data_IF_863563955623
#
_entry.id   IF_863563955623
#
_cell.length_a   1.000
_cell.length_b   1.000
_cell.length_c   1.000
_cell.angle_alpha   90.00
_cell.angle_beta   90.00
_cell.angle_gamma   90.00
#
_symmetry.space_group_name_H-M   'P 1'
#
loop_
_entity.id
_entity.type
_entity.pdbx_description
1 polymer ?
#
# COMPACT_ATOMS: atom_id res chain seq x y z
N UNK A 1 -6.07 8.14 7.42
CA UNK A 1 -6.34 7.39 5.51
C UNK A 1 -5.75 8.94 4.57
N UNK A 2 -4.76 7.85 3.84
CA UNK A 2 -4.46 8.92 2.57
C UNK A 2 -5.25 9.12 0.91
N UNK A 3 -4.77 10.00 0.50
CA UNK A 3 -5.46 9.76 -0.98
C UNK A 3 -4.55 10.31 -1.71
N UNK A 4 -4.09 9.77 -3.05
CA UNK A 4 -3.90 9.77 -4.31
C UNK A 4 -4.29 10.30 -5.56
N UNK A 5 -3.82 11.51 -6.54
CA UNK A 5 -4.26 11.68 -7.62
C UNK A 5 -4.05 11.05 -8.28
N UNK A 6 -4.79 11.04 -9.05
CA UNK A 6 -4.49 9.66 -10.64
C UNK A 6 -4.61 11.09 -11.86
N UNK A 7 -3.00 11.23 -12.13
CA UNK A 7 -3.51 12.33 -13.28
C UNK A 7 -3.18 11.42 -14.79
N UNK A 8 -3.75 10.24 -15.05
CA UNK A 8 -4.00 9.37 -16.01
C UNK A 8 -5.24 9.77 -15.85
N UNK A 9 -6.34 10.38 -15.40
CA UNK A 9 -8.37 10.74 -15.38
C UNK A 9 -7.99 12.62 -15.87
N UNK A 10 -7.06 12.57 -16.89
CA UNK A 10 -7.02 13.75 -17.47
C UNK A 10 -7.48 13.68 -19.46
N UNK A 11 -7.91 15.09 -19.82
CA UNK A 11 -8.65 15.07 -20.99
C UNK A 11 -8.21 16.64 -21.58
N UNK A 12 -7.80 16.61 -23.00
CA UNK A 12 -7.63 18.24 -23.48
C UNK A 12 -8.96 19.02 -23.95
N UNK A 13 -9.81 18.50 -23.19
CA UNK A 13 -11.16 18.75 -23.25
C UNK A 13 -11.37 20.55 -21.86
N UNK A 14 -11.51 21.46 -22.58
CA UNK A 14 -12.06 22.27 -21.30
C UNK A 14 -13.16 21.73 -19.98
N UNK A 15 -13.77 20.84 -19.99
CA UNK A 15 -14.73 20.48 -19.14
C UNK A 15 -13.34 19.67 -18.13
N UNK A 16 -12.75 19.65 -18.58
CA UNK A 16 -11.38 19.44 -17.34
C UNK A 16 -11.48 19.88 -16.02
N UNK A 17 -11.77 21.58 -16.32
CA UNK A 17 -11.70 22.61 -15.52
C UNK A 17 -12.84 22.41 -14.38
N UNK A 18 -13.85 21.82 -15.00
CA UNK A 18 -14.85 21.70 -14.20
C UNK A 18 -15.23 20.33 -13.48
N UNK A 19 -14.95 18.86 -13.81
CA UNK A 19 -14.32 18.12 -13.32
C UNK A 19 -13.53 18.12 -12.06
N UNK A 20 -12.57 19.03 -12.50
CA UNK A 20 -11.44 18.89 -11.28
C UNK A 20 -11.99 19.88 -10.17
N UNK A 21 -12.78 20.81 -10.53
CA UNK A 21 -13.36 21.59 -9.41
C UNK A 21 -14.53 20.85 -8.62
N UNK A 22 -15.05 20.31 -9.71
CA UNK A 22 -16.27 19.61 -8.69
C UNK A 22 -15.67 18.29 -7.91
N UNK A 23 -14.47 17.65 -8.30
CA UNK A 23 -13.80 16.63 -7.51
C UNK A 23 -13.31 17.56 -6.29
N UNK A 24 -12.46 18.01 -6.57
CA UNK A 24 -11.85 18.78 -5.56
C UNK A 24 -12.79 19.34 -4.29
N UNK A 25 -13.98 20.00 -4.64
CA UNK A 25 -14.94 20.13 -3.82
C UNK A 25 -15.43 19.35 -2.94
N UNK A 26 -15.88 18.66 -3.38
CA UNK A 26 -16.28 16.91 -2.89
C UNK A 26 -15.90 16.28 -1.91
N UNK A 27 -14.73 16.07 -2.66
CA UNK A 27 -13.19 15.85 -1.68
C UNK A 27 -13.25 16.38 -0.40
N UNK A 28 -12.66 18.02 -0.14
CA UNK A 28 -13.06 18.92 0.86
C UNK A 28 -14.62 18.82 1.40
N UNK A 29 -15.30 18.75 1.16
CA UNK A 29 -16.81 18.00 1.89
C UNK A 29 -16.49 16.57 2.77
N UNK A 30 -15.95 15.53 1.83
CA UNK A 30 -15.72 14.48 2.37
C UNK A 30 -14.66 14.25 3.91
N UNK A 31 -13.28 15.06 3.43
CA UNK A 31 -12.36 15.76 4.62
C UNK A 31 -12.88 16.15 5.78
N UNK A 32 -14.49 16.88 5.61
CA UNK A 32 -14.48 17.62 6.70
C UNK A 32 -15.57 16.27 7.77
N UNK A 33 -15.53 15.29 7.42
CA UNK A 33 -16.07 14.24 8.46
C UNK A 33 -15.31 14.00 9.07
N UNK A 34 -15.42 13.89 10.21
CA UNK A 34 -14.39 13.81 11.30
C UNK A 34 -14.33 11.84 11.74
N UNK A 35 -15.62 11.70 11.28
CA UNK A 35 -15.22 10.16 11.58
C UNK A 35 -14.77 9.44 10.78
N UNK A 36 -14.40 9.98 9.13
CA UNK A 36 -13.52 9.31 8.67
C UNK A 36 -11.89 9.15 8.57
N UNK A 37 -11.73 9.68 9.65
CA UNK A 37 -10.23 9.94 10.03
C UNK A 37 -9.07 10.28 8.72
N UNK A 38 -9.93 11.38 7.73
CA UNK A 38 -8.86 11.27 6.40
C UNK A 38 -7.64 11.88 6.92
N UNK A 39 -6.29 11.82 6.64
CA UNK A 39 -5.68 12.27 6.82
C UNK A 39 -5.26 13.77 5.67
N UNK A 40 -4.48 14.65 6.51
CA UNK A 40 -4.36 16.00 5.69
C UNK A 40 -3.12 15.63 4.28
N UNK A 41 -3.68 15.86 3.14
CA UNK A 41 -2.90 15.62 2.32
C UNK A 41 -3.33 15.18 1.20
N UNK A 42 -2.47 15.07 -0.43
CA UNK A 42 -3.01 14.85 -1.32
C UNK A 42 -1.87 14.43 -1.63
N UNK A 43 -1.66 13.10 -1.91
CA UNK A 43 -0.29 12.44 -2.95
C UNK A 43 -0.03 13.01 -4.59
N UNK A 44 1.21 13.10 -4.68
CA UNK A 44 1.19 13.15 -6.28
C UNK A 44 2.25 12.40 -6.89
N UNK A 45 1.97 11.86 -7.92
CA UNK A 45 3.36 10.95 -8.47
C UNK A 45 5.11 12.27 -8.84
N UNK A 46 4.73 13.06 -9.02
CA UNK A 46 5.22 14.35 -9.31
C UNK A 46 4.66 15.59 -8.62
N UNK A 47 5.95 16.85 -8.70
CA UNK A 47 5.20 18.39 -8.18
C UNK A 47 4.35 18.60 -8.91
N UNK A 48 3.14 19.07 -8.40
CA UNK A 48 1.90 19.54 -8.95
C UNK A 48 2.09 20.79 -10.21
N UNK A 49 3.81 20.89 -10.48
CA UNK A 49 3.98 21.80 -11.26
C UNK A 49 4.06 20.95 -12.90
N UNK A 50 4.90 19.94 -12.41
CA UNK A 50 5.20 19.14 -13.06
C UNK A 50 4.10 18.14 -13.85
N UNK A 51 3.05 18.04 -13.02
CA UNK A 51 2.10 17.06 -13.68
C UNK A 51 1.73 17.70 -14.96
N UNK A 52 1.75 17.01 -15.81
CA UNK A 52 0.88 17.40 -17.39
C UNK A 52 -0.62 17.01 -16.76
N UNK A 53 -1.62 17.40 -17.47
CA UNK A 53 -3.05 16.76 -17.40
C UNK A 53 -3.55 17.09 -18.46
N UNK A 54 -3.28 16.78 -19.33
CA UNK A 54 -3.96 17.05 -20.97
C UNK A 54 -3.04 18.13 -21.23
N UNK A 55 -3.72 19.46 -22.01
CA UNK A 55 -2.94 20.40 -22.09
C UNK A 55 -2.20 21.65 -21.03
N UNK A 56 -2.31 21.09 -19.72
CA UNK A 56 -2.22 21.96 -18.46
C UNK A 56 -1.72 21.02 -17.28
N UNK A 57 -1.06 21.91 -16.77
CA UNK A 57 -0.07 21.33 -15.69
C UNK A 57 -1.44 21.19 -14.43
N UNK A 58 -1.25 20.04 -13.59
CA UNK A 58 -2.31 19.87 -12.11
C UNK A 58 -2.05 21.56 -11.52
N UNK A 59 -0.85 22.39 -11.16
CA UNK A 59 -1.16 23.71 -10.34
C UNK A 59 -1.85 24.40 -11.12
N UNK A 60 -1.93 24.94 -12.27
CA UNK A 60 -2.81 25.84 -13.56
C UNK A 60 -4.39 25.27 -13.38
N UNK A 61 -4.41 24.00 -13.30
CA UNK A 61 -6.09 23.33 -12.09
C UNK A 61 -6.07 24.00 -11.46
N UNK A 62 -5.72 23.95 -10.49
CA UNK A 62 -5.50 24.77 -9.26
C UNK A 62 -5.83 26.36 -9.02
N UNK A 63 -4.93 26.81 -10.24
CA UNK A 63 -5.40 28.42 -10.66
C UNK A 63 -6.30 29.04 -10.91
N UNK A 64 -7.06 28.05 -11.64
CA UNK A 64 -8.24 28.17 -12.46
C UNK A 64 -9.61 28.29 -11.35
N UNK A 65 -9.23 27.89 -10.06
CA UNK A 65 -10.39 27.36 -9.69
C UNK A 65 -11.13 29.19 -8.55
N UNK A 66 -12.11 29.06 -9.02
CA UNK A 66 -12.80 30.45 -8.51
C UNK A 66 -12.98 30.88 -7.35
N UNK A 67 -13.32 29.22 -6.16
CA UNK A 67 -13.74 29.51 -5.10
C UNK A 67 -12.35 29.36 -4.44
N UNK A 68 -12.58 30.62 -4.08
CA UNK A 68 -11.04 31.19 -2.92
C UNK A 68 -10.20 30.22 -1.54
N UNK A 69 -11.90 30.18 -1.17
CA UNK A 69 -11.49 28.91 -0.13
C UNK A 69 -11.12 27.76 -0.13
N UNK A 70 -11.67 27.00 -1.03
CA UNK A 70 -11.50 25.86 -1.79
C UNK A 70 -9.99 25.79 -2.83
N UNK A 71 -9.27 26.54 -3.23
CA UNK A 71 -8.20 27.05 -3.77
C UNK A 71 -7.18 26.84 -2.83
N UNK A 72 -7.05 28.25 -1.76
CA UNK A 72 -6.37 27.65 -0.56
C UNK A 72 -6.25 26.71 0.36
N UNK A 73 -7.72 25.92 0.12
CA UNK A 73 -7.47 24.91 0.83
C UNK A 73 -6.44 23.50 0.18
N UNK A 74 -7.08 23.16 -1.27
CA UNK A 74 -6.37 22.91 -2.25
C UNK A 74 -4.42 22.64 -2.58
N UNK A 75 -3.99 24.11 -1.99
CA UNK A 75 -3.22 24.41 -2.00
C UNK A 75 -1.84 23.63 -1.00
N UNK A 76 -2.80 24.23 0.35
CA UNK A 76 -2.33 23.58 1.41
C UNK A 76 -2.32 22.03 1.66
N UNK A 77 -3.60 21.04 1.06
CA UNK A 77 -3.36 19.94 0.96
C UNK A 77 -2.27 19.19 0.01
N UNK A 78 -1.75 19.66 -1.10
CA UNK A 78 -0.69 19.65 -1.84
C UNK A 78 0.86 19.66 -1.42
N UNK A 79 0.72 21.04 -0.39
CA UNK A 79 2.13 21.63 -0.42
C UNK A 79 2.21 20.60 1.30
N UNK A 80 1.39 20.30 1.87
CA UNK A 80 1.70 19.47 3.46
C UNK A 80 2.22 17.74 3.28
N UNK A 81 2.71 17.48 2.26
CA UNK A 81 3.49 16.05 2.08
C UNK A 81 4.36 15.99 2.53
N UNK A 82 4.58 14.93 3.48
CA UNK A 82 6.08 14.70 3.53
C UNK A 82 7.03 14.33 2.95
N UNK A 83 8.16 14.82 2.57
CA UNK A 83 8.92 13.75 1.49
C UNK A 83 8.78 11.96 1.52
N UNK A 84 9.31 12.03 2.78
CA UNK A 84 8.66 10.31 3.19
C UNK A 84 7.91 9.48 2.67
N UNK A 85 6.58 10.50 2.48
CA UNK A 85 5.77 9.37 1.70
C UNK A 85 5.68 9.23 0.23
N UNK A 86 6.50 10.34 -0.14
CA UNK A 86 7.02 10.11 -1.49
C UNK A 86 8.20 9.37 -1.56
N UNK A 87 9.01 9.22 -1.01
CA UNK A 87 10.18 7.97 -0.91
C UNK A 87 9.47 6.32 -0.93
N UNK A 88 8.31 6.26 0.25
CA UNK A 88 7.45 4.91 0.46
C UNK A 88 7.00 4.39 -1.17
N UNK A 89 6.96 5.66 -2.21
CA UNK A 89 6.15 5.17 -3.31
C UNK A 89 7.15 4.87 -4.53
N UNK A 90 8.36 5.45 -4.63
CA UNK A 90 9.96 5.19 -5.20
C UNK A 90 10.60 3.95 -4.64
N UNK A 91 9.93 3.61 -3.56
CA UNK A 91 10.79 2.31 -3.50
C UNK A 91 9.57 1.08 -3.74
N UNK A 92 8.38 1.66 -3.90
CA UNK A 92 7.63 0.69 -4.64
C UNK A 92 7.51 0.40 -6.17
N UNK A 93 7.62 1.39 -6.51
CA UNK A 93 7.89 1.77 -7.99
C UNK A 93 8.54 0.82 -8.46
N UNK A 94 10.20 1.22 -7.79
CA UNK A 94 11.20 0.82 -8.26
C UNK A 94 11.06 -0.95 -8.01
N UNK A 95 10.47 -1.14 -7.31
CA UNK A 95 10.35 -2.68 -6.86
C UNK A 95 9.55 -3.69 -8.27
N UNK A 96 8.76 -2.34 -9.00
CA UNK A 96 8.02 -2.92 -9.75
C UNK A 96 8.38 -2.99 -11.11
N UNK A 97 9.19 -1.99 -11.57
CA UNK A 97 10.12 -1.61 -12.61
C UNK A 97 11.01 -2.82 -12.91
N UNK A 98 11.62 -3.55 -11.82
CA UNK A 98 12.28 -4.62 -11.58
C UNK A 98 11.66 -5.68 -12.07
N UNK A 99 10.64 -5.57 -11.96
CA UNK A 99 9.68 -7.24 -12.72
C UNK A 99 8.68 -6.46 -13.76
N UNK A 100 8.74 -5.53 -14.55
CA UNK A 100 8.45 -5.42 -15.75
C UNK A 100 6.85 -5.16 -15.98
N UNK A 101 6.19 -5.45 -14.43
CA UNK A 101 5.15 -5.61 -14.03
C UNK A 101 4.25 -4.26 -14.53
N UNK A 102 3.98 -4.07 -16.03
CA UNK A 102 2.80 -2.52 -16.79
C UNK A 102 1.51 -3.07 -16.04
N UNK A 103 1.23 -1.94 -15.76
CA UNK A 103 -0.52 -2.27 -15.43
C UNK A 103 -1.28 -1.15 -16.34
N UNK A 104 -2.61 -1.88 -17.03
CA UNK A 104 -3.60 -0.82 -17.90
C UNK A 104 -4.79 -0.50 -17.14
N UNK A 105 -5.48 0.30 -17.79
CA UNK A 105 -6.89 0.48 -17.44
C UNK A 105 -7.24 -0.04 -19.36
N UNK A 106 -8.79 -0.29 -19.56
CA UNK A 106 -9.20 -0.78 -20.66
C UNK A 106 -10.06 0.32 -20.99
N UNK A 107 -10.66 0.92 -22.04
CA UNK A 107 -11.94 1.66 -22.11
C UNK A 107 -12.92 1.10 -23.32
N UNK A 108 -13.85 1.35 -22.96
CA UNK A 108 -15.08 0.64 -23.73
C UNK A 108 -14.63 0.36 -25.61
N UNK A 109 -13.92 1.34 -25.69
CA UNK A 109 -12.99 1.24 -27.36
C UNK A 109 -12.06 0.31 -27.48
N UNK A 110 -11.85 -0.26 -26.56
CA UNK A 110 -10.34 -1.06 -26.51
C UNK A 110 -9.14 -0.47 -26.27
N UNK A 111 -9.27 0.81 -26.18
CA UNK A 111 -8.12 1.37 -26.14
C UNK A 111 -7.42 1.09 -24.47
N UNK A 112 -5.95 0.82 -24.30
CA UNK A 112 -5.56 1.41 -23.19
C UNK A 112 -4.72 2.19 -22.77
N UNK A 113 -4.92 2.23 -21.29
CA UNK A 113 -4.39 3.74 -20.91
C UNK A 113 -3.45 3.14 -19.42
N UNK A 114 -1.91 3.67 -19.71
CA UNK A 114 -1.57 3.50 -18.47
C UNK A 114 -1.47 3.81 -17.45
N UNK A 115 -1.93 2.63 -16.33
CA UNK A 115 -2.41 2.78 -15.22
C UNK A 115 -1.44 2.54 -13.89
N UNK A 116 -0.19 2.36 -14.28
CA UNK A 116 0.75 1.32 -13.16
C UNK A 116 0.93 2.27 -12.17
N UNK A 117 0.86 3.55 -12.36
CA UNK A 117 1.16 4.33 -11.17
C UNK A 117 0.10 4.46 -9.82
N UNK A 118 -1.13 4.16 -10.47
CA UNK A 118 -2.39 3.84 -9.49
C UNK A 118 -1.79 2.54 -8.46
N UNK A 119 -1.11 1.35 -8.82
CA UNK A 119 -0.99 0.06 -8.04
C UNK A 119 -0.32 0.18 -6.83
N UNK A 120 0.73 1.34 -6.48
CA UNK A 120 1.34 1.28 -5.33
C UNK A 120 0.33 1.75 -4.61
N UNK A 121 -0.21 3.18 -4.49
CA UNK A 121 -0.94 3.48 -3.86
C UNK A 121 -2.48 2.75 -3.47
N UNK A 122 -2.73 1.83 -4.35
CA UNK A 122 -3.93 1.20 -4.16
C UNK A 122 -3.48 -0.22 -2.81
N UNK A 123 -2.30 -0.76 -3.23
CA UNK A 123 -1.25 -1.70 -2.46
C UNK A 123 -1.11 -1.20 -0.99
N UNK A 124 -0.82 0.21 -0.96
CA UNK A 124 -0.66 1.06 0.46
C UNK A 124 -2.01 1.77 1.01
N UNK A 125 -3.03 0.59 0.51
CA UNK A 125 -3.59 0.67 1.24
C UNK A 125 -4.65 2.38 1.12
N UNK A 126 -4.36 3.23 -0.07
CA UNK A 126 -4.65 4.64 0.26
C UNK A 126 -5.89 4.95 -1.49
N UNK A 127 -6.98 5.58 -1.35
CA UNK A 127 -7.67 5.95 -1.99
C UNK A 127 -6.88 6.39 -3.26
N UNK A 128 -7.73 6.48 -4.17
CA UNK A 128 -7.18 7.28 -5.80
C UNK A 128 -8.35 8.56 -5.96
N UNK A 129 -8.10 9.29 -6.16
CA UNK A 129 -8.83 10.88 -6.61
C UNK A 129 -9.23 10.53 -8.02
N UNK A 130 -9.70 10.27 -8.65
CA UNK A 130 -9.92 10.62 -10.26
C UNK A 130 -10.82 11.38 -10.45
N UNK A 131 -10.35 12.11 -11.90
CA UNK A 131 -11.55 13.40 -12.01
C UNK A 131 -12.49 12.17 -13.32
N UNK A 132 -13.86 12.65 -13.12
CA UNK A 132 -14.87 11.98 -13.68
C UNK A 132 -15.19 12.49 -15.27
N UNK A 133 -13.86 12.45 -16.16
CA UNK A 133 -13.76 12.35 -17.76
C UNK A 133 -14.12 11.72 -18.61
N UNK A 134 -14.05 10.44 -18.31
CA UNK A 134 -14.73 8.90 -19.20
C UNK A 134 -15.15 8.15 -18.10
N UNK A 135 -16.13 7.27 -18.45
CA UNK A 135 -16.66 5.79 -17.57
C UNK A 135 -16.32 5.31 -17.38
N UNK A 136 -14.43 5.02 -17.42
CA UNK A 136 -13.81 4.22 -16.43
C UNK A 136 -13.56 4.89 -15.29
N UNK A 137 -13.01 6.51 -15.42
CA UNK A 137 -12.43 7.50 -13.94
C UNK A 137 -13.85 7.53 -13.39
N UNK A 138 -14.83 7.27 -13.98
CA UNK A 138 -16.20 7.70 -13.20
C UNK A 138 -16.96 6.49 -11.90
N UNK A 139 -16.38 5.83 -12.07
CA UNK A 139 -16.28 4.37 -11.38
C UNK A 139 -15.63 4.20 -9.73
N UNK A 140 -16.20 3.71 -8.94
CA UNK A 140 -15.78 4.00 -7.50
C UNK A 140 -14.73 2.76 -7.62
N UNK A 141 -14.73 1.78 -8.34
CA UNK A 141 -13.69 0.90 -8.17
C UNK A 141 -13.22 0.93 -9.97
N UNK A 142 -11.95 0.90 -9.91
CA UNK A 142 -11.17 0.63 -11.25
C UNK A 142 -10.08 -0.57 -11.21
N UNK A 143 -10.52 -1.16 -11.99
CA UNK A 143 -9.73 -2.70 -12.65
C UNK A 143 -8.66 -2.33 -13.20
N UNK A 144 -7.45 -2.38 -12.38
CA UNK A 144 -5.88 -2.54 -13.23
C UNK A 144 -5.83 -4.06 -13.67
N UNK A 145 -5.46 -4.05 -15.26
CA UNK A 145 -4.92 -5.17 -15.66
C UNK A 145 -3.84 -5.23 -15.68
N UNK A 146 -2.67 -6.26 -15.72
CA UNK A 146 -1.44 -6.52 -15.53
C UNK A 146 -1.30 -6.67 -16.85
N UNK A 147 -0.61 -6.31 -17.87
CA UNK A 147 -0.27 -6.04 -19.67
C UNK A 147 0.34 -7.75 -19.99
N UNK A 148 1.18 -8.72 -18.67
CA UNK A 148 2.04 -9.85 -19.41
C UNK A 148 0.91 -11.11 -18.57
N UNK A 149 -0.32 -10.95 -18.21
CA UNK A 149 -0.81 -12.44 -17.71
C UNK A 149 -2.07 -12.08 -17.42
N UNK A 150 -2.49 -10.75 -17.47
CA UNK A 150 -3.70 -10.29 -17.67
C UNK A 150 -4.81 -10.38 -16.23
N UNK A 151 -3.57 -10.80 -14.90
CA UNK A 151 -4.36 -10.44 -13.55
C UNK A 151 -5.03 -8.90 -13.54
N UNK A 152 -6.20 -9.09 -12.94
CA UNK A 152 -6.94 -7.34 -12.44
C UNK A 152 -6.82 -7.56 -11.13
N UNK A 153 -6.09 -6.55 -10.87
CA UNK A 153 -6.41 -5.79 -9.44
C UNK A 153 -7.17 -4.82 -9.77
N UNK A 154 -7.88 -4.52 -8.37
CA UNK A 154 -9.26 -3.90 -8.16
C UNK A 154 -8.57 -2.65 -7.42
N UNK A 155 -8.72 -1.33 -7.59
CA UNK A 155 -8.34 -0.15 -6.33
C UNK A 155 -9.15 0.43 -6.52
N UNK A 156 -9.93 1.15 -5.21
CA UNK A 156 -10.46 2.18 -4.89
C UNK A 156 -10.89 3.49 -4.91
N UNK A 157 -11.44 3.77 -6.05
CA UNK A 157 -11.68 5.76 -6.26
C UNK A 157 -12.47 6.58 -6.17
N UNK A 158 -12.14 7.41 -5.54
CA UNK A 158 -12.99 8.50 -5.12
C UNK A 158 -13.37 9.63 -6.44
N UNK A 159 -14.57 9.58 -7.22
CA UNK A 159 -14.72 10.98 -8.45
C UNK A 159 -15.88 12.29 -8.11
N UNK A 160 -16.42 11.47 -6.51
CA UNK A 160 -17.32 12.95 -6.36
C UNK A 160 -18.64 12.94 -7.66
N UNK A 161 -18.66 12.12 -8.54
CA UNK A 161 -19.70 12.46 -9.24
C UNK A 161 -21.77 12.12 -8.38
N UNK A 162 -21.76 10.95 -8.11
CA UNK A 162 -22.96 10.48 -7.29
C UNK A 162 -22.79 9.75 -6.07
N UNK A 163 -23.73 10.08 -5.51
CA UNK A 163 -24.35 9.43 -3.64
C UNK A 163 -23.39 8.08 -3.94
N UNK A 164 -23.59 7.00 -5.38
CA UNK A 164 -23.25 5.75 -5.03
C UNK A 164 -21.61 5.95 -4.31
N UNK A 165 -21.20 6.78 -5.35
CA UNK A 165 -19.09 6.66 -5.23
C UNK A 165 -19.01 7.51 -3.76
N UNK A 166 -19.67 8.16 -3.44
CA UNK A 166 -19.96 8.77 -2.08
C UNK A 166 -20.12 7.92 -0.51
N UNK A 167 -21.11 6.75 -1.04
CA UNK A 167 -21.15 6.20 0.12
C UNK A 167 -20.47 5.09 -0.28
N UNK A 168 -19.99 4.37 -1.50
CA UNK A 168 -18.73 3.06 -1.59
C UNK A 168 -17.44 3.61 -1.21
N UNK A 169 -16.91 4.84 -1.30
CA UNK A 169 -15.71 5.07 -0.78
C UNK A 169 -15.87 5.43 0.62
N UNK A 170 -16.91 5.70 0.84
CA UNK A 170 -17.00 6.09 3.29
C UNK A 170 -17.30 4.73 3.65
N UNK A 171 -17.90 3.95 3.04
CA UNK A 171 -17.79 2.41 3.81
C UNK A 171 -16.72 2.42 3.58
N UNK A 172 -15.64 1.93 2.88
CA UNK A 172 -14.23 1.75 2.52
C UNK A 172 -13.72 2.23 3.38
N UNK A 173 -13.34 3.55 3.71
CA UNK A 173 -13.03 4.23 4.90
C UNK A 173 -13.16 3.86 6.26
N UNK A 174 -14.63 3.69 6.24
CA UNK A 174 -15.09 3.23 7.94
C UNK A 174 -14.30 1.38 7.98
N UNK A 175 -14.33 0.81 7.01
CA UNK A 175 -14.07 -0.20 7.04
C UNK A 175 -12.24 -0.37 7.64
N UNK A 176 -11.95 0.40 6.68
CA UNK A 176 -9.90 0.64 6.34
C UNK A 176 -9.99 1.45 7.76
N UNK A 177 -10.14 2.05 8.66
CA UNK A 177 -10.45 2.81 9.79
C UNK A 177 -10.12 1.63 10.73
N UNK A 178 -11.23 1.02 10.83
CA UNK A 178 -11.93 0.40 11.91
C UNK A 178 -10.41 -1.09 11.78
N UNK A 179 -10.22 -1.76 10.95
CA UNK A 179 -9.04 -2.15 10.71
C UNK A 179 -7.42 -1.62 11.43
N UNK A 180 -7.41 -0.43 10.75
CA UNK A 180 -6.00 0.10 11.03
C UNK A 180 -6.43 0.10 13.25
N UNK A 181 -7.10 0.63 13.65
CA UNK A 181 -7.32 0.47 14.68
C UNK A 181 -7.47 -0.72 15.42
N UNK A 182 -7.87 -1.93 15.11
CA UNK A 182 -7.78 -3.34 15.02
C UNK A 182 -6.12 -3.62 15.38
N UNK A 183 -5.11 -2.77 14.36
CA UNK A 183 -4.37 -3.47 14.37
C UNK A 183 -3.29 -2.70 15.32
N UNK A 184 -3.94 -1.55 15.54
CA UNK A 184 -2.43 -0.36 16.60
C UNK A 184 -3.12 -1.27 17.96
N UNK A 185 -4.01 -1.83 18.44
CA UNK A 185 -3.96 -3.01 19.58
C UNK A 185 -2.87 -3.64 19.59
N UNK A 186 -1.89 -3.95 20.83
CA UNK A 186 -1.43 -4.69 20.50
C UNK A 186 -1.43 -6.37 20.87
N UNK A 187 -2.60 -6.06 21.60
CA UNK A 187 -3.33 -7.78 21.56
C UNK A 187 -3.84 -8.58 20.39
N UNK A 188 -4.69 -7.83 19.81
CA UNK A 188 -5.36 -8.15 18.30
C UNK A 188 -3.84 -8.36 16.99
N UNK A 189 -3.03 -7.65 16.82
CA UNK A 189 -2.00 -7.84 15.80
C UNK A 189 -1.99 -9.16 15.54
N UNK A 190 -1.65 -10.17 16.58
CA UNK A 190 -0.95 -11.74 16.03
C UNK A 190 -2.08 -11.97 15.67
N UNK A 191 -3.82 -11.87 16.44
CA UNK A 191 -4.86 -12.48 15.85
C UNK A 191 -5.08 -12.09 15.05
N UNK A 192 -4.96 -10.87 14.49
CA UNK A 192 -5.08 -10.08 13.10
C UNK A 192 -4.65 -10.91 11.80
N UNK A 193 -3.08 -11.11 12.25
CA UNK A 193 -2.08 -11.70 10.85
C UNK A 193 -3.03 -13.38 11.04
N UNK A 194 -2.96 -14.03 11.78
CA UNK A 194 -3.90 -15.17 11.68
C UNK A 194 -5.21 -15.21 10.72
N UNK A 195 -6.05 -14.00 11.10
CA UNK A 195 -7.37 -14.43 10.34
C UNK A 195 -6.99 -13.44 8.85
N UNK A 196 -6.18 -12.56 8.86
CA UNK A 196 -6.39 -11.54 7.48
C UNK A 196 -5.79 -11.81 6.36
N UNK A 197 -5.18 -12.78 5.86
CA UNK A 197 -4.68 -13.25 4.61
C UNK A 197 -5.40 -13.94 3.95
N UNK A 198 -6.62 -13.49 3.77
CA UNK A 198 -7.60 -13.84 2.61
C UNK A 198 -7.33 -15.56 2.23
N UNK A 199 -7.08 -15.86 1.31
CA UNK A 199 -6.68 -17.78 1.06
C UNK A 199 -5.36 -18.21 1.77
N UNK A 200 -4.57 -17.20 2.44
CA UNK A 200 -3.11 -17.58 2.91
C UNK A 200 -3.73 -17.39 4.11
N UNK A 201 -2.52 -18.59 5.09
CA UNK A 201 -2.65 -19.14 6.72
C UNK A 201 -1.38 -18.61 6.83
N UNK A 202 -1.29 -18.09 8.31
CA UNK A 202 -0.11 -18.16 8.60
C UNK A 202 -0.01 -18.30 10.13
N UNK A 203 0.81 -19.54 10.30
CA UNK A 203 1.36 -20.29 11.61
C UNK A 203 2.45 -19.46 12.27
N UNK A 204 2.26 -19.32 13.41
CA UNK A 204 3.53 -18.30 14.30
C UNK A 204 3.61 -19.36 15.02
N UNK A 205 5.23 -19.59 15.19
CA UNK A 205 6.09 -20.74 16.14
C UNK A 205 6.15 -19.89 17.82
N UNK A 206 6.29 -20.48 18.51
CA UNK A 206 6.03 -20.38 20.21
C UNK A 206 7.30 -19.33 20.04
N UNK A 207 8.32 -19.48 19.53
CA UNK A 207 9.86 -18.72 19.90
C UNK A 207 9.35 -17.13 19.45
N UNK A 208 8.67 -17.31 18.08
CA UNK A 208 8.69 -15.97 17.51
C UNK A 208 6.98 -15.44 18.40
N UNK A 209 6.12 -15.99 18.91
CA UNK A 209 5.15 -15.28 19.80
C UNK A 209 5.53 -14.25 21.00
N UNK A 210 6.72 -15.47 21.72
CA UNK A 210 7.08 -14.96 22.80
C UNK A 210 8.09 -13.24 22.68
N UNK A 211 9.03 -13.87 21.92
CA UNK A 211 9.89 -12.42 21.56
C UNK A 211 8.96 -11.48 20.94
N UNK A 212 8.39 -11.57 20.19
CA UNK A 212 7.14 -10.89 19.81
C UNK A 212 6.47 -9.98 20.88
N UNK A 213 6.03 -10.72 22.06
CA UNK A 213 5.29 -9.31 23.24
C UNK A 213 6.22 -9.08 23.96
N UNK A 214 8.05 -9.45 23.93
CA UNK A 214 8.86 -8.57 24.64
C UNK A 214 9.59 -7.22 24.03
N UNK A 215 9.11 -7.27 22.71
CA UNK A 215 9.25 -6.19 21.63
C UNK A 215 8.71 -4.86 22.18
N UNK A 216 9.02 -3.54 22.02
CA UNK A 216 8.16 -2.73 22.15
C UNK A 216 7.24 -2.16 21.31
N UNK A 217 6.47 -1.44 21.83
CA UNK A 217 5.09 -1.26 21.02
C UNK A 217 5.40 -0.92 19.93
N UNK A 218 5.90 0.40 19.26
CA UNK A 218 6.35 0.52 17.93
C UNK A 218 6.96 -0.73 17.13
N UNK A 219 8.34 -1.15 17.42
CA UNK A 219 8.78 -2.22 17.19
C UNK A 219 7.84 -3.59 16.72
N UNK A 220 6.68 -3.75 17.56
CA UNK A 220 5.49 -5.00 17.46
C UNK A 220 4.98 -4.13 16.47
N UNK A 221 4.32 -3.00 16.13
CA UNK A 221 3.74 -2.17 15.18
C UNK A 221 4.26 -2.35 13.77
N UNK A 222 5.90 -2.16 13.83
CA UNK A 222 6.50 -2.21 12.58
C UNK A 222 7.04 -3.74 11.98
N UNK A 223 6.97 -4.60 13.40
CA UNK A 223 6.73 -5.89 12.70
C UNK A 223 5.71 -6.33 11.92
N UNK A 224 4.25 -6.12 12.33
CA UNK A 224 3.63 -6.33 11.60
C UNK A 224 3.41 -5.48 10.11
N UNK A 225 3.46 -4.40 10.41
CA UNK A 225 3.60 -3.47 9.14
C UNK A 225 4.82 -4.37 7.86
N UNK A 226 6.10 -4.80 8.11
CA UNK A 226 6.77 -5.25 7.72
C UNK A 226 5.99 -6.71 6.78
N UNK A 227 5.30 -7.38 7.47
CA UNK A 227 4.52 -8.84 6.83
C UNK A 227 3.25 -7.96 6.38
N UNK A 228 2.52 -7.25 6.88
CA UNK A 228 1.35 -6.43 5.91
C UNK A 228 2.15 -5.89 4.31
N UNK A 229 2.78 -5.34 4.63
CA UNK A 229 3.26 -5.17 3.27
C UNK A 229 3.80 -5.92 2.20
N UNK A 230 4.92 -6.78 2.96
CA UNK A 230 5.32 -7.76 1.51
C UNK A 230 3.77 -8.85 1.03
N UNK A 231 3.28 -9.05 1.94
CA UNK A 231 1.77 -9.26 1.57
C UNK A 231 1.00 -8.59 0.17
N UNK A 232 0.99 -7.15 0.81
CA UNK A 232 0.66 -6.05 -0.09
C UNK A 232 1.17 -6.19 -1.68
N UNK A 233 2.83 -6.20 -1.53
CA UNK A 233 3.24 -6.27 -2.45
C UNK A 233 3.45 -8.04 -2.98
N UNK A 234 2.66 -8.51 -3.17
CA UNK A 234 2.67 -10.19 -3.59
C UNK A 234 3.75 -10.83 -3.57
N UNK A 235 4.88 -10.42 -2.41
CA UNK A 235 6.45 -10.83 -2.18
C UNK A 235 6.24 -12.41 -1.74
N UNK A 236 5.54 -12.78 -0.63
CA UNK A 236 5.48 -13.91 0.08
C UNK A 236 4.93 -15.58 -0.84
N UNK A 237 3.76 -14.80 -2.04
CA UNK A 237 3.22 -16.05 -2.54
C UNK A 237 3.44 -15.64 -4.60
N UNK A 238 4.45 -16.15 -5.49
CA UNK A 238 5.71 -16.87 -4.56
C UNK A 238 6.26 -15.57 -3.52
N UNK A 239 7.61 -16.40 -3.12
CA UNK A 239 8.67 -15.27 -2.61
C UNK A 239 9.44 -15.29 -3.71
N UNK A 240 9.41 -13.88 -3.09
CA UNK A 240 10.22 -12.61 -4.19
C UNK A 240 10.97 -12.10 -3.25
N UNK A 241 12.64 -12.62 -3.09
CA UNK A 241 13.63 -12.00 -2.72
C UNK A 241 14.01 -10.54 -3.40
N UNK A 242 14.46 -10.16 -2.37
CA UNK A 242 14.55 -8.32 -3.11
C UNK A 242 15.65 -7.70 -2.16
N UNK A 243 16.96 -6.73 -2.75
CA UNK A 243 17.70 -6.72 -1.57
C UNK A 243 17.41 -5.66 -0.10
N UNK A 244 15.81 -5.06 -0.58
CA UNK A 244 15.37 -4.46 0.69
C UNK A 244 14.19 -5.02 1.67
N UNK A 245 13.34 -5.08 1.10
CA UNK A 245 12.24 -6.34 1.98
C UNK A 245 12.94 -7.80 2.10
N UNK A 246 12.92 -8.58 1.42
CA UNK A 246 13.45 -9.68 1.71
C UNK A 246 14.32 -10.51 0.91
N UNK A 247 15.12 -11.35 2.09
CA UNK A 247 16.29 -11.68 1.90
C UNK A 247 16.62 -13.21 2.01
N UNK A 248 17.16 -13.76 1.25
CA UNK A 248 17.27 -15.62 1.40
C UNK A 248 18.36 -15.34 2.08
N UNK A 249 18.03 -16.19 3.45
CA UNK A 249 19.20 -16.70 4.37
C UNK A 249 20.25 -17.50 3.78
N UNK A 250 21.45 -17.26 4.32
CA UNK A 250 22.62 -18.02 3.55
C UNK A 250 22.76 -19.13 4.90
N UNK A 251 23.59 -20.20 4.46
CA UNK A 251 24.19 -21.33 5.66
C UNK A 251 23.54 -22.36 4.92
N UNK A 252 24.16 -23.65 5.63
CA UNK A 252 23.52 -24.89 4.99
C UNK A 252 22.08 -25.16 5.66
N UNK A 253 21.40 -26.15 5.34
CA UNK A 253 19.72 -26.33 5.63
C UNK A 253 19.27 -24.66 6.18
N UNK A 254 19.34 -23.87 5.14
CA UNK A 254 18.65 -22.44 5.53
C UNK A 254 18.30 -21.82 3.96
N UNK A 255 17.84 -23.22 3.09
CA UNK A 255 17.90 -22.37 1.94
C UNK A 255 16.16 -22.26 1.32
N UNK A 256 15.95 -22.54 2.44
CA UNK A 256 14.28 -22.46 2.36
C UNK A 256 14.04 -20.98 3.29
N UNK A 257 14.77 -20.49 3.95
CA UNK A 257 14.48 -19.71 5.09
C UNK A 257 14.59 -18.15 4.68
N UNK A 258 13.87 -16.93 4.80
CA UNK A 258 14.11 -16.15 4.35
C UNK A 258 13.96 -14.48 5.21
N UNK A 259 14.74 -13.89 5.62
CA UNK A 259 14.69 -12.72 6.41
C UNK A 259 13.80 -11.68 5.49
N UNK A 260 12.89 -11.31 6.26
CA UNK A 260 11.94 -9.90 6.07
C UNK A 260 12.66 -8.74 7.25
N UNK A 261 13.28 -8.01 6.51
CA UNK A 261 13.45 -6.59 7.18
C UNK A 261 13.25 -5.10 6.76
N UNK A 262 13.25 -4.30 7.52
CA UNK A 262 13.28 -2.99 7.11
C UNK A 262 14.87 -1.88 7.19
N UNK A 263 15.13 -1.71 6.51
CA UNK A 263 16.41 -1.04 6.87
C UNK A 263 17.08 -0.09 7.78
N UNK A 264 15.68 0.93 7.85
CA UNK A 264 15.72 2.10 8.41
C UNK A 264 15.47 1.46 10.76
N UNK A 265 14.70 0.31 10.49
CA UNK A 265 13.71 0.13 12.09
C UNK A 265 14.31 -0.80 12.54
N UNK A 266 15.55 -1.88 11.98
CA UNK A 266 16.28 -3.03 12.78
C UNK A 266 15.45 -3.79 12.80
N UNK A 267 14.02 -4.25 12.76
CA UNK A 267 13.35 -5.31 12.83
C UNK A 267 13.97 -6.30 11.77
N UNK A 268 13.90 -7.86 11.84
CA UNK A 268 14.30 -9.14 11.08
C UNK A 268 13.15 -9.75 11.48
N UNK A 269 12.13 -10.59 10.72
CA UNK A 269 11.69 -11.47 10.87
C UNK A 269 11.93 -12.85 9.84
N UNK A 270 12.26 -13.68 10.40
CA UNK A 270 12.88 -15.39 9.76
C UNK A 270 11.47 -16.22 9.56
N UNK A 271 11.42 -16.71 8.49
CA UNK A 271 9.95 -16.94 7.69
C UNK A 271 10.35 -18.21 6.39
N UNK A 272 9.40 -19.43 6.64
CA UNK A 272 9.13 -19.55 5.06
C UNK A 272 7.70 -20.01 4.56
N UNK A 273 7.65 -20.22 3.19
CA UNK A 273 6.37 -20.19 2.63
C UNK A 273 6.12 -21.51 2.32
N UNK A 274 5.71 -22.18 2.83
CA UNK A 274 4.89 -24.11 2.15
C UNK A 274 3.43 -23.66 1.61
N UNK A 275 3.32 -24.20 0.52
CA UNK A 275 1.80 -24.09 -0.53
C UNK A 275 1.41 -22.28 0.21
N UNK A 276 0.24 -22.75 0.72
CA UNK A 276 -0.70 -21.42 1.09
C UNK A 276 -0.39 -20.56 2.92
N UNK A 277 0.75 -21.48 3.17
CA UNK A 277 0.96 -21.31 4.61
C UNK A 277 2.09 -19.89 4.67
N UNK A 278 2.19 -18.81 5.43
CA UNK A 278 3.40 -18.38 5.94
C UNK A 278 3.65 -18.75 7.50
N UNK A 279 5.44 -19.41 7.57
CA UNK A 279 5.30 -19.81 9.11
C UNK A 279 6.48 -19.06 9.33
N UNK A 280 6.14 -18.08 10.32
CA UNK A 280 6.86 -17.10 10.99
C UNK A 280 7.67 -18.18 12.33
N UNK A 281 9.12 -18.02 11.63
CA UNK A 281 9.83 -18.85 12.60
C UNK A 281 10.61 -18.08 14.21
N UNK A 282 11.08 -16.86 13.32
CA UNK A 282 11.57 -15.78 14.39
C UNK A 282 11.67 -14.82 14.63
N UNK A 283 11.71 -13.56 15.05
CA UNK A 283 11.68 -12.01 15.25
C UNK A 283 13.18 -11.89 15.92
N UNK A 284 13.54 -10.81 16.12
CA UNK A 284 14.70 -10.19 16.46
C UNK A 284 14.80 -8.59 15.58
N UNK A 285 15.82 -7.86 16.86
CA UNK A 285 15.94 -6.38 16.62
C UNK A 285 17.45 -6.16 16.37
N UNK A 286 18.05 -5.36 15.48
CA UNK A 286 19.22 -5.32 15.06
C UNK A 286 20.23 -5.00 16.26
N UNK A 287 19.78 -4.81 17.19
CA UNK A 287 20.90 -4.07 18.59
C UNK A 287 21.16 -5.24 18.76
N UNK A 288 20.71 -6.89 18.84
CA UNK A 288 20.85 -7.98 19.45
C UNK A 288 21.71 -9.11 18.52
N UNK A 289 22.03 -8.36 17.66
CA UNK A 289 23.20 -9.92 17.15
C UNK A 289 23.81 -9.15 15.99
N UNK A 290 25.56 -8.93 15.73
CA UNK A 290 26.31 -8.78 14.80
C UNK A 290 27.19 -10.58 14.92
N UNK A 291 27.17 -11.10 13.71
CA UNK A 291 27.70 -11.95 12.99
C UNK A 291 27.05 -13.45 13.73
N UNK A 292 27.84 -14.04 14.72
CA UNK A 292 27.52 -15.70 14.84
C UNK A 292 26.26 -15.58 15.66
N UNK A 293 25.31 -14.75 16.56
CA UNK A 293 24.31 -15.01 17.10
C UNK A 293 23.12 -14.55 16.01
N UNK A 294 23.45 -13.77 14.50
CA UNK A 294 22.23 -13.96 14.03
C UNK A 294 22.65 -15.40 13.19
N UNK A 295 23.26 -15.79 13.00
CA UNK A 295 23.35 -17.20 12.27
C UNK A 295 22.83 -18.01 13.41
N UNK A 296 22.77 -17.62 14.32
CA UNK A 296 22.15 -18.94 15.65
C UNK A 296 20.49 -18.71 15.70
N UNK A 297 20.30 -17.27 15.56
CA UNK A 297 19.01 -16.80 14.79
C UNK A 297 18.00 -17.82 13.95
N UNK A 298 19.11 -17.37 12.68
CA UNK A 298 18.68 -17.99 11.53
C UNK A 298 18.01 -19.84 11.73
N UNK A 299 18.75 -20.39 12.16
CA UNK A 299 18.92 -21.87 12.55
C UNK A 299 17.73 -22.07 13.62
N UNK A 300 17.55 -21.53 14.52
CA UNK A 300 16.49 -21.84 15.59
C UNK A 300 15.60 -20.97 14.68
N UNK A 301 15.10 -20.39 13.59
CA UNK A 301 13.71 -20.06 13.30
C UNK A 301 13.32 -21.11 12.15
N UNK A 302 14.64 -21.81 11.50
CA UNK A 302 14.59 -22.40 10.48
C UNK A 302 14.14 -23.58 10.92
N UNK A 303 14.55 -23.91 12.35
CA UNK A 303 14.19 -25.45 13.18
C UNK A 303 12.70 -25.39 13.22
N UNK A 304 12.29 -24.07 13.67
CA UNK A 304 10.75 -23.56 14.18
C UNK A 304 9.76 -23.87 13.17
N UNK A 305 10.53 -23.23 12.16
CA UNK A 305 9.28 -23.33 10.39
C UNK A 305 9.50 -25.00 10.21
N UNK A 306 10.67 -25.50 10.63
CA UNK A 306 10.29 -27.27 9.95
C UNK A 306 8.91 -27.97 11.11
N UNK A 307 9.44 -27.78 12.38
CA UNK A 307 8.60 -27.87 12.81
C UNK A 307 7.11 -27.59 12.99
N UNK A 308 6.32 -26.13 12.40
CA UNK A 308 5.35 -25.94 12.27
C UNK A 308 4.65 -26.43 10.74
N UNK A 309 5.86 -26.62 9.42
CA UNK A 309 5.43 -27.69 8.26
C UNK A 309 5.00 -28.74 8.87
N UNK A 310 6.07 -29.41 10.00
CA UNK A 310 5.03 -31.17 10.62
C UNK A 310 4.02 -31.37 10.56
N UNK A 311 3.33 -30.31 11.10
CA UNK A 311 2.22 -29.90 12.14
C UNK A 311 1.40 -29.47 11.02
N UNK A 312 1.53 -29.62 9.37
CA UNK A 312 0.57 -29.30 8.55
C UNK A 312 0.12 -30.94 7.67
#
# INVERSE_FOLDING_TARGET
MIFYFNHSASTSSDSQFESFENLMYNYWKLSKRQELHIEKGIVTYQSPRDIVMGYITLNELVKSIKNKELKRWIYDQLTKFPAEICYQLEEVYKSYEELDNRYYVEEANGAKIDATHLLAPSRLGWCILSMPISDIWSKSEISLIREHDNIVETVISFNGTNNINFNTVTKWLIVKHHQDELLSKVETRIAYLKNCVGKYYVLISPDFEARYHELAHDEQKNAIGLITRAFTLNRLFPIVADKHLIKTCKGKGNENTYELRDIGKGIRIYFQSYNNFLLLGGIHTKAEGVGDEQSADINRATSACTRLKASL
#
